data_IF_058542948597
#
_entry.id   IF_058542948597
#
_cell.length_a   1.000
_cell.length_b   1.000
_cell.length_c   1.000
_cell.angle_alpha   90.00
_cell.angle_beta   90.00
_cell.angle_gamma   90.00
#
_symmetry.space_group_name_H-M   'P 1'
#
loop_
_entity.id
_entity.type
_entity.pdbx_description
1 polymer ?
#
# COMPACT_ATOMS: atom_id res chain seq x y z
N UNK A 1 -6.79 -11.49 -9.28
CA UNK A 1 -6.07 -12.66 -8.97
C UNK A 1 -6.46 -13.01 -7.76
N UNK A 2 -6.65 -14.23 -7.49
CA UNK A 2 -7.13 -14.85 -5.96
C UNK A 2 -5.95 -14.81 -4.92
N UNK A 3 -6.03 -15.14 -3.75
CA UNK A 3 -4.81 -15.62 -3.11
C UNK A 3 -4.30 -16.95 -3.52
N UNK A 4 -5.28 -18.12 -3.63
CA UNK A 4 -4.40 -18.81 -4.15
C UNK A 4 -4.02 -19.33 -5.20
N UNK A 5 -4.43 -18.55 -6.51
CA UNK A 5 -3.59 -18.49 -7.90
C UNK A 5 -2.29 -17.95 -7.88
N UNK A 6 -2.29 -16.81 -6.87
CA UNK A 6 -0.73 -16.12 -6.41
C UNK A 6 0.06 -16.92 -6.21
N UNK A 7 -0.25 -17.69 -5.06
CA UNK A 7 0.30 -18.40 -4.24
C UNK A 7 1.00 -19.55 -5.05
N UNK A 8 -0.11 -20.33 -6.03
CA UNK A 8 0.03 -21.34 -6.81
C UNK A 8 1.40 -20.70 -8.25
N UNK A 9 1.58 -19.88 -8.51
CA UNK A 9 2.06 -19.11 -9.26
C UNK A 9 3.68 -18.81 -8.79
N UNK A 10 3.87 -18.36 -7.93
CA UNK A 10 5.02 -18.64 -6.72
C UNK A 10 5.78 -20.17 -6.41
N UNK A 11 4.63 -20.68 -6.32
CA UNK A 11 5.30 -22.16 -6.05
C UNK A 11 5.51 -22.85 -7.22
N UNK A 12 5.45 -22.63 -8.51
CA UNK A 12 5.89 -22.98 -9.65
C UNK A 12 7.13 -22.77 -9.93
N UNK A 13 7.66 -21.51 -9.09
CA UNK A 13 9.50 -21.00 -9.53
C UNK A 13 9.77 -21.34 -8.03
N UNK A 14 8.94 -21.44 -6.95
CA UNK A 14 9.58 -22.23 -5.75
C UNK A 14 8.72 -23.39 -5.07
N UNK A 15 8.98 -23.96 -5.56
CA UNK A 15 8.05 -25.65 -4.54
C UNK A 15 7.96 -25.59 -3.50
N UNK A 16 9.23 -25.35 -2.35
CA UNK A 16 9.08 -25.02 -1.02
C UNK A 16 8.55 -24.30 -0.41
N UNK A 17 8.00 -23.14 -0.96
CA UNK A 17 7.13 -21.87 -0.77
C UNK A 17 6.05 -22.41 0.19
N UNK A 18 6.04 -22.32 1.43
CA UNK A 18 4.89 -22.16 2.17
C UNK A 18 3.53 -21.14 2.08
N UNK A 19 2.56 -21.64 2.16
CA UNK A 19 1.50 -20.49 2.30
C UNK A 19 1.97 -19.45 3.11
N UNK A 20 2.50 -19.94 4.74
CA UNK A 20 2.84 -18.41 5.27
C UNK A 20 4.04 -17.70 4.80
N UNK A 21 4.91 -18.33 4.62
CA UNK A 21 6.20 -17.55 3.99
C UNK A 21 5.52 -16.63 3.26
N UNK A 22 4.54 -17.04 1.89
CA UNK A 22 4.31 -16.38 0.73
C UNK A 22 3.67 -15.07 1.22
N UNK A 23 2.44 -15.27 2.01
CA UNK A 23 2.06 -14.23 2.89
C UNK A 23 2.55 -13.09 3.25
N UNK A 24 3.97 -13.45 3.91
CA UNK A 24 4.60 -12.67 4.65
C UNK A 24 5.62 -12.14 3.71
N UNK A 25 6.69 -12.72 2.35
CA UNK A 25 7.08 -12.50 1.79
C UNK A 25 6.62 -10.90 0.63
N UNK A 26 4.99 -11.66 0.26
CA UNK A 26 4.18 -10.91 -0.35
C UNK A 26 3.99 -9.19 0.09
N UNK A 27 3.41 -9.42 1.07
CA UNK A 27 3.32 -8.22 1.98
C UNK A 27 4.46 -7.40 2.12
N UNK A 28 5.60 -8.02 2.53
CA UNK A 28 6.81 -7.14 2.09
C UNK A 28 6.83 -6.70 0.88
N UNK A 29 7.08 -7.28 -0.28
CA UNK A 29 7.23 -6.91 -1.66
C UNK A 29 6.13 -5.50 -1.93
N UNK A 30 4.95 -6.03 -1.20
CA UNK A 30 3.54 -4.96 -1.73
C UNK A 30 3.58 -3.90 -1.12
N UNK A 31 4.09 -3.84 0.10
CA UNK A 31 4.27 -2.57 1.07
C UNK A 31 5.49 -2.00 0.53
N UNK A 32 6.71 -2.16 -0.42
CA UNK A 32 7.83 -1.36 -0.83
C UNK A 32 7.30 -0.89 -2.70
N UNK A 33 6.20 -1.76 -3.25
CA UNK A 33 5.63 -1.05 -3.98
C UNK A 33 4.95 0.28 -3.71
N UNK A 34 3.94 0.10 -2.55
CA UNK A 34 2.86 0.84 -2.33
C UNK A 34 3.37 2.67 -1.67
N UNK A 35 4.91 2.67 -1.30
CA UNK A 35 5.88 3.72 -0.77
C UNK A 35 5.84 4.18 -2.39
N UNK A 36 6.40 3.64 -3.12
CA UNK A 36 6.81 4.45 -4.77
C UNK A 36 5.40 4.73 -5.37
N UNK A 37 4.43 4.04 -5.13
CA UNK A 37 3.53 4.26 -6.38
C UNK A 37 2.42 4.42 -6.19
N UNK A 38 1.41 5.84 -6.25
CA UNK A 38 0.10 5.89 -5.61
C UNK A 38 -0.66 4.91 -5.58
N UNK A 39 -1.18 3.99 -4.71
CA UNK A 39 -1.97 2.81 -4.97
C UNK A 39 -3.09 3.60 -4.21
N UNK A 40 -3.06 4.41 -2.78
CA UNK A 40 -4.10 5.09 -2.38
C UNK A 40 -3.97 6.23 -2.08
N UNK A 41 -4.73 7.29 -2.80
CA UNK A 41 -5.56 8.55 -1.80
C UNK A 41 -6.25 8.44 -0.73
N UNK A 42 -6.31 8.81 0.01
CA UNK A 42 -7.39 9.82 1.40
C UNK A 42 -7.73 10.79 1.68
N UNK A 43 -8.57 11.33 1.68
CA UNK A 43 -8.64 12.47 2.14
C UNK A 43 -8.99 12.70 3.72
N UNK A 44 -8.39 13.17 4.88
CA UNK A 44 -8.72 14.01 5.80
C UNK A 44 -9.29 15.08 6.03
N UNK A 45 -10.45 15.43 6.48
CA UNK A 45 -11.11 16.38 7.52
C UNK A 45 -10.67 16.43 8.47
N UNK A 46 -9.73 17.37 9.37
CA UNK A 46 -9.51 17.39 10.49
C UNK A 46 -10.26 18.19 11.18
N UNK A 47 -10.57 18.22 12.36
CA UNK A 47 -11.08 18.80 13.44
C UNK A 47 -10.26 19.20 14.38
N UNK A 48 -9.00 18.90 14.37
CA UNK A 48 -7.97 19.17 15.03
C UNK A 48 -6.57 18.69 14.82
N UNK A 49 -5.58 19.78 15.07
CA UNK A 49 -4.40 19.73 14.51
C UNK A 49 -3.60 18.04 15.15
N UNK A 50 -3.75 17.58 15.71
CA UNK A 50 -3.54 16.26 16.03
C UNK A 50 -3.44 14.99 15.36
N UNK A 51 -4.55 15.26 14.77
CA UNK A 51 -5.30 14.51 13.49
C UNK A 51 -4.84 14.70 11.99
N UNK A 52 -3.36 15.58 11.65
CA UNK A 52 -3.01 15.76 10.47
C UNK A 52 -1.77 16.09 10.71
N UNK A 53 -1.34 16.25 12.17
CA UNK A 53 0.59 16.82 12.13
C UNK A 53 1.26 15.76 11.92
N UNK A 54 0.94 14.44 12.62
CA UNK A 54 1.65 13.58 12.39
C UNK A 54 1.05 12.29 11.20
N UNK A 55 0.53 12.64 10.47
CA UNK A 55 0.03 11.44 9.29
C UNK A 55 1.53 11.07 8.49
N UNK A 56 2.29 12.13 8.41
CA UNK A 56 3.60 10.81 8.05
C UNK A 56 4.39 10.38 8.75
N UNK A 57 4.32 10.53 10.21
CA UNK A 57 4.95 9.53 11.12
C UNK A 57 3.97 8.00 11.11
N UNK A 58 2.58 8.15 10.97
CA UNK A 58 1.45 7.23 11.44
C UNK A 58 0.94 6.44 10.17
N UNK A 59 0.93 7.24 8.99
CA UNK A 59 0.06 6.44 7.82
C UNK A 59 0.52 6.96 6.24
N UNK A 60 0.60 8.63 6.27
CA UNK A 60 0.82 8.99 5.13
C UNK A 60 2.20 8.55 4.49
N UNK A 61 2.55 8.45 3.66
CA UNK A 61 3.74 7.94 2.66
C UNK A 61 4.08 10.11 2.45
N UNK A 62 3.33 10.23 1.53
CA UNK A 62 3.36 11.52 0.74
C UNK A 62 2.06 12.48 1.04
N UNK A 63 1.48 14.06 1.06
CA UNK A 63 0.99 14.78 1.16
C UNK A 63 0.71 15.14 -0.27
N UNK A 64 -0.41 15.01 -0.50
CA UNK A 64 -1.07 15.87 -2.37
C UNK A 64 -1.16 16.90 -2.35
N UNK A 65 -2.21 17.28 -1.68
CA UNK A 65 -2.36 18.52 -1.28
C UNK A 65 -3.38 18.77 -0.03
N UNK A 66 -3.76 20.21 0.33
CA UNK A 66 -4.07 20.74 1.71
C UNK A 66 -4.96 21.73 0.87
N UNK A 67 -6.35 21.87 1.17
CA UNK A 67 -7.18 23.10 0.85
C UNK A 67 -7.82 23.06 1.69
N UNK A 68 -8.55 24.64 1.85
CA UNK A 68 -9.42 25.03 2.71
C UNK A 68 -10.45 24.91 1.73
N UNK A 69 -11.61 24.52 2.00
CA UNK A 69 -12.60 24.05 1.45
C UNK A 69 -14.23 25.64 1.51
N UNK A 70 -13.62 26.50 3.13
CA UNK A 70 -13.90 27.71 2.83
C UNK A 70 -14.05 28.93 1.86
N UNK A 71 -12.88 28.21 1.31
CA UNK A 71 -12.30 29.58 0.15
C UNK A 71 -11.07 29.98 0.88
N UNK A 72 -10.63 30.07 1.47
CA UNK A 72 -9.52 30.67 2.48
C UNK A 72 -7.88 30.54 1.73
N UNK A 73 -7.56 31.12 1.80
CA UNK A 73 -5.94 30.63 1.17
C UNK A 73 -5.20 29.95 2.27
N UNK A 74 -4.18 28.94 1.84
CA UNK A 74 -3.63 27.98 2.98
C UNK A 74 -2.34 28.26 2.49
N UNK A 75 -1.23 28.12 3.29
CA UNK A 75 0.05 27.56 3.31
C UNK A 75 0.35 26.05 3.80
N UNK A 76 0.74 24.89 3.09
CA UNK A 76 1.52 24.08 4.30
C UNK A 76 2.79 23.64 3.80
N UNK A 77 3.49 23.30 4.61
CA UNK A 77 5.04 22.44 4.79
C UNK A 77 5.25 21.37 5.11
N UNK A 78 6.07 20.51 4.93
CA UNK A 78 5.92 19.03 5.91
C UNK A 78 8.05 19.48 6.30
N UNK A 79 8.03 19.77 8.08
CA UNK A 79 8.88 20.09 8.30
C UNK A 79 9.10 18.45 9.91
N UNK A 80 10.49 17.87 9.62
CA UNK A 80 10.80 16.99 10.40
C UNK A 80 9.45 15.73 10.43
N UNK A 81 8.97 15.25 9.49
CA UNK A 81 8.05 14.44 8.64
C UNK A 81 6.49 14.82 9.68
N UNK A 82 6.68 16.65 9.75
CA UNK A 82 5.25 16.76 10.79
C UNK A 82 5.03 17.63 9.44
N UNK A 83 3.26 17.56 9.28
CA UNK A 83 2.51 18.52 8.33
C UNK A 83 2.29 19.91 9.08
N UNK A 84 2.49 21.18 8.99
CA UNK A 84 2.33 22.29 9.37
C UNK A 84 1.56 22.90 7.97
N UNK A 85 -0.05 23.38 8.48
CA UNK A 85 -0.65 24.37 7.56
C UNK A 85 -0.65 26.06 8.44
N UNK A 86 -0.86 26.54 7.75
CA UNK A 86 -0.45 27.96 7.70
C UNK A 86 -2.24 28.72 7.05
N UNK A 87 -2.52 29.77 7.84
CA UNK A 87 -3.84 30.36 7.65
C UNK A 87 -3.45 31.64 6.29
N UNK A 88 -3.61 32.45 5.64
CA UNK A 88 -3.97 33.56 4.84
C UNK A 88 -2.94 34.71 5.40
N UNK A 89 -2.88 34.50 6.79
CA UNK A 89 -1.88 35.68 7.50
C UNK A 89 -0.51 35.08 7.57
N UNK A 90 -0.32 33.71 7.13
CA UNK A 90 0.79 32.67 7.66
C UNK A 90 0.70 32.63 9.04
N UNK A 91 -0.10 32.53 9.71
CA UNK A 91 -0.04 32.29 10.98
C UNK A 91 -0.03 30.81 11.36
N UNK A 92 0.34 29.84 12.22
CA UNK A 92 0.03 28.64 12.24
C UNK A 92 -1.45 28.56 12.55
N UNK A 93 -1.88 27.50 12.28
CA UNK A 93 -3.21 27.01 12.14
C UNK A 93 -2.78 25.88 13.63
N UNK A 94 -3.65 26.64 14.68
CA UNK A 94 -3.82 25.98 16.29
C UNK A 94 -4.82 24.95 16.24
N UNK A 95 -5.13 24.21 17.49
CA UNK A 95 -6.10 23.44 17.57
C UNK A 95 -7.36 24.38 18.09
N UNK A 96 -7.01 25.76 18.83
CA UNK A 96 -8.22 26.99 18.52
C UNK A 96 -8.71 27.13 17.62
N UNK A 97 -7.91 27.49 16.38
CA UNK A 97 -8.38 28.23 14.98
C UNK A 97 -8.99 27.00 13.98
N UNK A 98 -8.12 25.64 13.94
CA UNK A 98 -8.16 24.50 12.98
C UNK A 98 -10.03 24.31 12.71
N UNK A 99 -10.67 24.89 13.63
CA UNK A 99 -11.83 24.67 13.65
C UNK A 99 -12.86 26.11 12.57
N UNK A 100 -12.13 27.35 12.56
CA UNK A 100 -12.80 27.95 11.80
C UNK A 100 -12.47 27.86 10.15
N UNK A 101 -11.78 26.44 9.49
CA UNK A 101 -10.86 26.17 8.30
C UNK A 101 -11.73 24.76 7.29
N UNK A 102 -12.32 24.43 7.45
CA UNK A 102 -12.59 23.29 6.40
C UNK A 102 -11.84 22.55 5.58
N UNK A 103 -11.06 22.25 6.44
CA UNK A 103 -9.54 21.54 5.78
C UNK A 103 -9.43 20.34 4.96
N UNK A 104 -9.27 19.80 4.06
CA UNK A 104 -9.55 18.93 3.21
C UNK A 104 -7.76 18.28 3.14
N UNK A 105 -7.11 17.58 3.15
CA UNK A 105 -6.05 17.06 3.08
C UNK A 105 -5.69 15.80 2.84
N UNK A 106 -5.53 15.65 1.33
CA UNK A 106 -5.28 14.54 0.23
C UNK A 106 -3.60 13.60 0.53
N UNK A 107 -3.79 12.38 0.68
CA UNK A 107 -2.30 12.15 0.87
C UNK A 107 -2.48 10.86 0.32
N UNK A 108 -1.55 9.90 0.05
CA UNK A 108 -1.14 8.61 0.10
C UNK A 108 -1.26 7.86 1.46
N UNK A 109 -1.75 6.53 1.29
CA UNK A 109 -1.38 5.37 2.03
C UNK A 109 -0.29 4.61 1.78
N UNK A 110 0.05 4.51 3.02
CA UNK A 110 1.41 2.64 2.19
C UNK A 110 0.24 1.58 3.37
N UNK A 111 0.44 0.84 2.17
CA UNK A 111 0.02 -0.79 2.69
C UNK A 111 0.12 -1.52 2.98
N UNK A 112 0.57 -1.64 4.19
CA UNK A 112 1.03 -3.18 4.86
C UNK A 112 0.51 -4.52 4.83
N UNK A 113 -0.49 -4.61 4.16
CA UNK A 113 -0.94 -5.92 4.28
C UNK A 113 -2.20 -6.09 2.93
N UNK A 114 -1.41 -6.56 1.71
CA UNK A 114 -2.34 -6.73 0.38
C UNK A 114 -3.22 -7.85 0.80
N UNK A 115 -2.44 -9.27 1.53
CA UNK A 115 -3.01 -10.64 1.59
C UNK A 115 -2.90 -10.73 3.33
N UNK A 116 -4.37 -11.26 3.75
CA UNK A 116 -4.56 -11.63 5.07
C UNK A 116 -3.83 -12.96 5.47
N UNK A 117 -3.38 -12.31 7.20
CA UNK A 117 -2.60 -13.59 7.17
C UNK A 117 -3.23 -15.29 7.22
N UNK A 118 -2.12 -16.29 6.25
CA UNK A 118 -2.72 -17.78 6.23
C UNK A 118 -3.16 -17.73 7.97
N UNK A 119 -4.30 -18.86 7.36
CA UNK A 119 -5.00 -19.26 9.02
C UNK A 119 -4.10 -20.24 9.49
N UNK A 120 -4.17 -19.95 10.86
CA UNK A 120 -3.38 -20.99 11.89
C UNK A 120 -4.05 -22.19 12.26
N UNK A 121 -3.49 -22.95 12.57
CA UNK A 121 -4.00 -24.56 13.12
C UNK A 121 -5.49 -24.19 14.22
N UNK A 122 -5.29 -23.50 14.84
CA UNK A 122 -6.94 -23.79 15.59
C UNK A 122 -7.60 -22.87 14.64
N UNK A 123 -7.47 -21.92 13.75
CA UNK A 123 -8.51 -21.60 12.99
C UNK A 123 -8.53 -22.47 11.82
N UNK A 124 -8.41 -24.08 11.38
CA UNK A 124 -8.37 -24.68 10.62
C UNK A 124 -9.08 -25.47 11.44
N UNK A 125 -8.89 -25.71 12.82
CA UNK A 125 -9.78 -26.64 13.61
C UNK A 125 -10.72 -26.47 13.80
N UNK A 126 -11.12 -25.21 14.05
CA UNK A 126 -12.70 -24.27 14.29
C UNK A 126 -13.57 -24.12 12.68
N UNK A 127 -12.31 -24.39 11.42
CA UNK A 127 -13.59 -23.87 10.08
C UNK A 127 -12.51 -24.64 9.11
N UNK A 128 -13.37 -25.96 9.34
CA UNK A 128 -12.29 -26.87 7.58
C UNK A 128 -12.27 -26.20 6.66
N UNK A 129 -12.60 -25.33 6.04
CA UNK A 129 -13.19 -24.68 4.60
C UNK A 129 -12.28 -22.85 4.56
N UNK A 130 -11.79 -22.87 5.75
CA UNK A 130 -11.22 -21.42 6.08
C UNK A 130 -10.24 -21.60 5.08
N UNK A 131 -9.04 -22.21 4.79
CA UNK A 131 -8.58 -22.92 3.50
C UNK A 131 -8.78 -22.10 2.61
N UNK A 132 -9.76 -22.99 1.88
CA UNK A 132 -10.57 -22.84 0.75
C UNK A 132 -11.10 -21.29 0.34
N UNK A 133 -11.77 -20.65 1.86
CA UNK A 133 -11.70 -18.96 2.09
C UNK A 133 -11.10 -18.31 1.56
N UNK A 134 -9.75 -18.94 2.34
CA UNK A 134 -8.53 -18.11 2.14
C UNK A 134 -7.94 -18.02 0.56
N UNK A 135 -8.04 -19.17 -0.14
CA UNK A 135 -7.55 -19.18 -1.61
C UNK A 135 -8.54 -18.19 -2.52
N UNK A 136 -9.62 -18.37 -2.35
CA UNK A 136 -10.46 -17.54 -2.55
C UNK A 136 -10.73 -16.20 -2.87
N UNK A 137 -10.12 -15.61 -1.35
CA UNK A 137 -9.82 -13.91 -1.44
C UNK A 137 -9.32 -13.16 -2.35
N UNK A 138 -9.84 -12.34 -2.92
CA UNK A 138 -8.64 -11.16 -3.45
C UNK A 138 -7.78 -10.37 -2.63
N UNK A 139 -6.67 -10.35 -3.08
CA UNK A 139 -5.72 -9.00 -2.64
C UNK A 139 -6.72 -7.72 -2.36
N UNK A 140 -5.78 -7.01 -1.59
CA UNK A 140 -6.60 -5.48 -1.24
C UNK A 140 -6.49 -4.64 -2.38
N UNK A 141 -6.01 -5.14 -3.14
CA UNK A 141 -5.80 -4.22 -4.56
C UNK A 141 -6.13 -5.22 -5.39
N UNK A 142 -7.15 -5.23 -5.92
CA UNK A 142 -7.91 -6.34 -7.13
C UNK A 142 -6.80 -5.79 -8.96
N UNK A 143 -5.86 -4.41 -8.81
CA UNK A 143 -5.36 -4.44 -10.07
C UNK A 143 -4.77 -5.63 -10.51
N UNK A 144 -4.76 -6.49 -11.12
CA UNK A 144 -4.02 -7.60 -11.30
C UNK A 144 -2.25 -7.01 -11.95
N UNK A 145 -2.02 -6.20 -12.49
CA UNK A 145 -0.81 -5.29 -12.82
C UNK A 145 -0.49 -4.75 -11.42
N UNK A 146 -0.87 -5.10 -10.47
CA UNK A 146 0.26 -4.28 -9.36
C UNK A 146 0.18 -5.45 -8.53
N UNK A 147 -0.43 -6.61 -8.01
CA UNK A 147 -0.73 -8.21 -8.25
C UNK A 147 0.68 -8.77 -8.59
N UNK A 148 0.86 -8.77 -10.01
CA UNK A 148 1.84 -9.43 -10.66
C UNK A 148 3.42 -9.15 -10.29
N UNK A 149 3.65 -7.28 -10.02
CA UNK A 149 4.72 -6.46 -10.33
C UNK A 149 4.65 -6.53 -8.30
N UNK A 150 4.39 -6.88 -7.87
CA UNK A 150 4.32 -7.97 -6.35
C UNK A 150 5.00 -8.71 -6.11
N UNK A 151 4.26 -9.93 -7.39
CA UNK A 151 4.63 -11.14 -7.16
C UNK A 151 6.36 -11.38 -7.38
N UNK A 152 6.65 -10.46 -8.84
CA UNK A 152 7.76 -10.36 -9.26
C UNK A 152 8.97 -9.60 -8.69
N UNK A 153 8.62 -8.75 -7.51
CA UNK A 153 9.74 -8.34 -6.96
C UNK A 153 9.82 -9.36 -5.70
N UNK A 154 8.62 -10.44 -4.94
CA UNK A 154 8.83 -10.91 -4.24
C UNK A 154 9.89 -12.35 -4.46
N UNK A 155 9.59 -12.97 -5.70
CA UNK A 155 10.27 -13.78 -6.40
C UNK A 155 11.98 -13.43 -6.91
N UNK A 156 11.98 -12.18 -6.90
CA UNK A 156 13.87 -11.53 -7.22
C UNK A 156 14.15 -11.63 -5.96
N UNK A 157 13.59 -11.46 -4.93
CA UNK A 157 13.57 -11.07 -3.45
C UNK A 157 14.72 -12.57 -3.23
N UNK A 158 13.46 -13.47 -2.67
CA UNK A 158 13.75 -14.96 -2.58
C UNK A 158 14.75 -15.57 -2.99
N UNK A 159 15.43 -15.07 -4.63
CA UNK A 159 16.60 -15.79 -5.25
C UNK A 159 17.73 -16.15 -3.97
N UNK A 160 17.73 -15.06 -3.09
CA UNK A 160 18.72 -14.42 -1.85
C UNK A 160 18.90 -15.76 -0.94
N UNK A 161 17.50 -16.26 -0.69
CA UNK A 161 16.75 -17.60 0.63
C UNK A 161 16.89 -18.86 -0.25
N UNK A 162 16.09 -18.92 -1.10
CA UNK A 162 15.29 -20.09 -1.95
C UNK A 162 16.87 -20.61 -3.16
N UNK A 163 16.55 -21.54 -3.59
CA UNK A 163 18.08 -21.80 -4.50
C UNK A 163 17.26 -21.55 -5.82
N UNK A 164 17.30 -20.54 -6.70
CA UNK A 164 16.88 -20.93 -8.15
C UNK A 164 17.97 -20.79 -9.67
N UNK A 165 17.85 -20.99 -10.31
CA UNK A 165 18.76 -20.86 -11.74
C UNK A 165 18.84 -19.62 -12.17
N UNK A 166 19.95 -19.07 -12.04
CA UNK A 166 20.24 -18.01 -12.37
C UNK A 166 19.49 -17.00 -13.57
N UNK A 167 19.32 -17.87 -14.73
CA UNK A 167 18.51 -17.41 -15.88
C UNK A 167 17.09 -16.86 -15.33
N UNK A 168 16.33 -17.54 -14.05
CA UNK A 168 14.99 -17.65 -13.53
C UNK A 168 14.71 -15.76 -12.90
N UNK A 169 16.22 -15.93 -12.11
CA UNK A 169 15.91 -14.52 -11.11
C UNK A 169 16.03 -13.63 -12.12
N UNK A 170 17.13 -13.52 -13.02
CA UNK A 170 17.37 -12.29 -14.04
C UNK A 170 15.82 -11.89 -15.09
N UNK A 171 15.22 -13.34 -15.23
CA UNK A 171 13.64 -13.28 -15.91
C UNK A 171 12.89 -12.46 -15.27
N UNK A 172 12.61 -12.89 -13.97
CA UNK A 172 11.73 -12.26 -12.89
C UNK A 172 12.24 -10.85 -12.41
N UNK A 173 13.39 -10.52 -12.72
CA UNK A 173 14.00 -9.39 -12.22
C UNK A 173 13.48 -8.09 -13.16
N UNK A 174 13.42 -8.54 -14.71
CA UNK A 174 13.00 -7.97 -16.04
C UNK A 174 11.49 -7.77 -15.93
N UNK A 175 11.18 -8.83 -15.49
CA UNK A 175 9.62 -8.74 -15.35
C UNK A 175 9.17 -7.61 -14.50
N UNK A 176 9.64 -8.01 -13.31
CA UNK A 176 9.60 -6.57 -12.19
C UNK A 176 9.79 -4.95 -12.83
N UNK A 177 11.29 -5.11 -13.41
CA UNK A 177 11.28 -3.82 -13.79
C UNK A 177 10.26 -3.14 -14.85
N UNK A 178 9.43 -4.25 -15.53
CA UNK A 178 8.79 -3.63 -17.09
C UNK A 178 7.28 -3.30 -15.94
N UNK A 179 6.85 -4.20 -15.52
CA UNK A 179 5.46 -4.21 -14.68
C UNK A 179 5.94 -2.88 -13.75
N UNK A 180 6.82 -2.74 -12.63
CA UNK A 180 6.61 -1.78 -12.19
C UNK A 180 7.01 -0.10 -12.89
N UNK A 181 7.44 -0.02 -13.79
CA UNK A 181 7.61 1.07 -15.21
C UNK A 181 5.97 1.14 -15.40
N UNK A 182 4.99 0.25 -15.53
CA UNK A 182 3.90 0.54 -16.39
C UNK A 182 2.75 0.76 -14.98
N UNK A 183 3.04 0.22 -13.47
CA UNK A 183 2.08 0.57 -12.92
C UNK A 183 2.47 1.84 -12.12
N UNK A 184 3.88 2.33 -11.56
CA UNK A 184 4.30 3.64 -11.36
C UNK A 184 3.49 4.80 -12.29
N UNK A 185 3.40 4.80 -13.60
CA UNK A 185 3.33 4.84 -15.09
C UNK A 185 1.62 5.44 -14.57
N UNK A 186 1.10 4.43 -14.82
CA UNK A 186 -0.12 4.17 -14.43
C UNK A 186 -0.81 4.70 -13.78
N UNK A 187 -0.76 4.72 -11.70
CA UNK A 187 -1.27 5.54 -10.74
C UNK A 187 0.00 6.79 -10.69
N UNK A 188 0.74 7.27 -10.83
CA UNK A 188 1.49 8.24 -10.63
C UNK A 188 0.86 9.74 -11.61
N UNK A 189 0.87 9.12 -12.78
CA UNK A 189 -0.38 9.98 -13.70
C UNK A 189 -1.96 11.04 -13.40
N UNK A 190 -1.79 9.88 -12.11
CA UNK A 190 -3.48 10.71 -11.94
C UNK A 190 -4.28 10.05 -12.35
N UNK A 191 -4.56 9.40 -13.53
CA UNK A 191 -5.40 9.34 -14.40
C UNK A 191 -6.43 7.51 -13.38
N UNK A 192 -5.82 7.14 -12.44
CA UNK A 192 -6.76 5.77 -12.28
C UNK A 192 -6.36 5.22 -10.65
N UNK A 193 -7.50 5.92 -9.97
CA UNK A 193 -7.73 5.54 -8.40
C UNK A 193 -7.74 3.94 -8.59
N UNK A 194 -6.83 3.02 -7.62
CA UNK A 194 -7.05 1.99 -7.34
C UNK A 194 -8.58 1.87 -6.63
N UNK A 195 -9.61 0.72 -7.16
CA UNK A 195 -10.28 0.30 -6.52
C UNK A 195 -9.81 -1.14 -5.13
N UNK A 196 -10.19 0.03 -4.17
CA UNK A 196 -9.56 -1.06 -2.60
C UNK A 196 -10.61 -1.96 -2.21
N UNK A 197 -10.72 -2.93 -2.23
CA UNK A 197 -11.78 -3.64 -1.81
C UNK A 197 -10.97 -4.15 0.07
N UNK A 198 -10.19 -4.01 0.54
CA UNK A 198 -9.79 -4.41 2.32
C UNK A 198 -8.32 -3.71 2.52
N UNK A 199 -8.26 -3.27 2.91
CA UNK A 199 -6.76 -2.99 3.58
C UNK A 199 -6.58 -3.75 5.16
N UNK A 200 -5.55 -4.43 5.08
CA UNK A 200 -5.67 -5.21 6.71
C UNK A 200 -4.45 -4.37 7.21
N UNK A 201 -4.46 -4.44 8.30
CA UNK A 201 -3.82 -3.44 9.28
C UNK A 201 -4.00 -4.40 10.59
#
# INVERSE_FOLDING_TARGET
MKNGELLALAQLIIPELTAKAFVQFYNIAFEKISREVRLITTVLKPTSVSQYRDLLEQKAVKIDSVKDTSGDDIYWEVKHRKLLIYDSNRELITNETVGNHNLEIEYWVNISGAIKPFPTDDDIESNPNIIEEWNEMIPGVEDTEVQLCALYLMITELAGIFPMEPGTVELYANKFSGAFQAVKTKYNSGNSPATITQVYF
#
